data_IF_182501765795
#
_entry.id   IF_182501765795
#
_cell.length_a   1.000
_cell.length_b   1.000
_cell.length_c   1.000
_cell.angle_alpha   90.00
_cell.angle_beta   90.00
_cell.angle_gamma   90.00
#
_symmetry.space_group_name_H-M   'P 1'
#
loop_
_entity.id
_entity.type
_entity.pdbx_description
1 polymer ?
#
# COMPACT_ATOMS: atom_id res chain seq x y z
N UNK A 1 20.99 34.17 42.90
CA UNK A 1 20.77 34.26 41.82
C UNK A 1 19.46 33.36 41.68
N UNK A 2 18.90 34.45 40.79
CA UNK A 2 17.28 34.41 40.21
C UNK A 2 16.98 33.28 40.08
N UNK A 3 16.15 32.25 40.81
CA UNK A 3 15.79 30.92 40.73
C UNK A 3 14.69 30.71 39.54
N UNK A 4 13.98 32.25 39.10
CA UNK A 4 12.97 32.06 38.01
C UNK A 4 13.77 31.71 36.57
N UNK A 5 14.91 32.34 36.57
CA UNK A 5 15.73 32.60 35.58
C UNK A 5 16.15 31.65 35.22
N UNK A 6 16.52 30.17 36.31
CA UNK A 6 17.12 28.91 35.90
C UNK A 6 16.15 28.00 35.84
N UNK A 7 14.71 28.09 36.55
CA UNK A 7 13.65 27.37 36.15
C UNK A 7 13.12 27.84 34.80
N UNK A 8 13.02 28.85 34.34
CA UNK A 8 12.66 29.46 32.93
C UNK A 8 13.54 28.53 31.79
N UNK A 9 14.73 28.44 32.05
CA UNK A 9 15.95 28.19 31.04
C UNK A 9 15.80 26.37 31.25
N UNK A 10 15.30 25.87 32.08
CA UNK A 10 14.97 24.77 32.34
C UNK A 10 13.55 23.97 31.48
N UNK A 11 12.93 24.96 31.57
CA UNK A 11 11.64 24.71 30.98
C UNK A 11 11.96 24.97 29.40
N UNK A 12 11.94 26.09 28.78
CA UNK A 12 12.60 26.11 27.50
C UNK A 12 13.65 24.97 26.88
N UNK A 13 14.34 24.81 27.37
CA UNK A 13 15.28 23.32 27.10
C UNK A 13 14.60 21.58 27.57
N UNK A 14 13.41 21.71 27.95
CA UNK A 14 12.65 21.16 28.45
C UNK A 14 11.10 20.67 26.80
N UNK A 15 11.53 22.15 26.46
CA UNK A 15 10.13 22.42 25.53
C UNK A 15 11.25 21.94 23.99
N UNK A 16 12.18 22.67 23.68
CA UNK A 16 12.60 22.10 22.31
C UNK A 16 12.90 20.59 22.41
N UNK A 17 13.56 19.95 23.89
CA UNK A 17 13.68 18.39 23.69
C UNK A 17 12.34 17.82 22.97
N UNK A 18 11.34 17.94 24.05
CA UNK A 18 9.53 17.97 23.55
C UNK A 18 8.94 17.94 22.02
N UNK A 19 9.40 19.09 21.51
CA UNK A 19 9.47 20.14 20.37
C UNK A 19 9.99 18.79 19.24
N UNK A 20 11.01 18.52 19.59
CA UNK A 20 12.38 17.31 18.72
C UNK A 20 11.81 15.87 18.90
N UNK A 21 11.22 15.66 19.67
CA UNK A 21 10.39 13.89 20.37
C UNK A 21 9.49 14.00 19.14
N UNK A 22 8.53 15.31 19.52
CA UNK A 22 7.16 15.44 18.50
C UNK A 22 7.51 15.17 16.55
N UNK A 23 8.72 16.01 16.24
CA UNK A 23 8.80 15.55 15.13
C UNK A 23 9.24 14.93 14.33
N UNK A 24 10.27 13.76 15.40
CA UNK A 24 10.73 12.40 15.33
C UNK A 24 9.23 11.79 15.02
N UNK A 25 8.45 11.55 16.25
CA UNK A 25 6.95 10.96 16.38
C UNK A 25 6.38 11.41 14.60
N UNK A 26 5.98 12.52 14.38
CA UNK A 26 4.95 13.11 13.49
C UNK A 26 5.66 12.39 12.23
N UNK A 27 6.94 12.69 12.08
CA UNK A 27 7.45 11.80 10.92
C UNK A 27 7.58 10.64 10.85
N UNK A 28 8.05 9.77 12.09
CA UNK A 28 7.68 8.55 11.89
C UNK A 28 6.05 8.07 11.38
N UNK A 29 5.26 8.48 11.95
CA UNK A 29 3.73 8.19 11.41
C UNK A 29 3.60 9.12 9.99
N UNK A 30 4.12 9.85 9.43
CA UNK A 30 3.81 10.40 8.25
C UNK A 30 4.40 9.07 7.30
N UNK A 31 5.34 8.41 7.80
CA UNK A 31 6.29 7.05 6.78
C UNK A 31 5.75 5.91 6.94
N UNK A 32 4.64 5.47 8.15
CA UNK A 32 3.73 4.90 8.26
C UNK A 32 2.48 4.55 7.64
N UNK A 33 2.11 6.39 7.98
CA UNK A 33 1.10 6.07 6.80
C UNK A 33 1.21 5.88 5.54
N UNK A 34 2.22 6.28 5.12
CA UNK A 34 2.45 6.00 3.75
C UNK A 34 2.46 4.59 3.32
N UNK A 35 2.88 3.58 3.92
CA UNK A 35 2.72 2.24 3.82
C UNK A 35 0.80 1.83 3.42
N UNK A 36 0.46 2.34 4.27
CA UNK A 36 -1.11 2.10 3.74
C UNK A 36 -1.31 2.80 2.24
N UNK A 37 -1.50 3.69 1.63
CA UNK A 37 -1.25 4.50 0.65
C UNK A 37 -0.32 3.41 -0.62
N UNK A 38 0.54 2.54 -0.21
CA UNK A 38 1.29 2.28 -0.61
C UNK A 38 1.71 1.06 -1.41
N UNK A 39 0.21 0.75 -2.01
CA UNK A 39 -0.07 -0.05 -3.35
C UNK A 39 -1.34 0.38 -3.95
N UNK A 40 -0.89 -0.15 -5.74
CA UNK A 40 -1.87 -0.01 -6.36
C UNK A 40 -2.17 -1.52 -7.03
N UNK A 41 -3.19 -2.04 -6.54
CA UNK A 41 -4.05 -3.44 -7.22
C UNK A 41 -5.15 -2.87 -8.33
N UNK A 42 -4.68 -3.17 -9.47
CA UNK A 42 -5.36 -3.58 -10.88
C UNK A 42 -5.70 -4.59 -11.22
N UNK A 43 -6.81 -4.68 -11.73
CA UNK A 43 -7.74 -6.42 -11.74
C UNK A 43 -8.53 -5.45 -13.35
N UNK A 44 -7.92 -7.16 -13.97
CA UNK A 44 -8.90 -6.82 -15.36
C UNK A 44 -8.88 -8.56 -15.77
N UNK A 45 -9.22 -8.56 -17.06
CA UNK A 45 -9.72 -9.66 -17.74
C UNK A 45 -8.96 -9.97 -18.78
N UNK A 46 -7.77 -10.75 -19.01
CA UNK A 46 -7.05 -10.63 -20.44
C UNK A 46 -7.25 -11.94 -21.10
N UNK A 47 -7.05 -12.31 -21.85
CA UNK A 47 -7.70 -13.53 -23.42
C UNK A 47 -6.45 -14.31 -22.75
N UNK A 48 -6.32 -15.50 -22.86
CA UNK A 48 -5.50 -16.78 -22.69
C UNK A 48 -5.22 -16.98 -23.72
N UNK A 49 -4.57 -16.48 -24.35
CA UNK A 49 -3.81 -16.48 -25.49
C UNK A 49 -4.14 -17.30 -26.78
N UNK A 50 -3.49 -17.05 -28.17
CA UNK A 50 -3.97 -17.01 -29.42
C UNK A 50 -4.97 -18.78 -29.39
N UNK A 51 -4.26 -19.72 -28.72
CA UNK A 51 -4.77 -21.08 -28.48
C UNK A 51 -5.96 -21.52 -27.48
N UNK A 52 -6.50 -20.28 -26.76
CA UNK A 52 -7.84 -20.53 -26.09
C UNK A 52 -9.09 -19.54 -26.94
N UNK A 53 -9.44 -19.51 -27.95
CA UNK A 53 -10.28 -18.49 -28.73
C UNK A 53 -11.51 -18.38 -27.74
N UNK A 54 -11.60 -17.19 -27.15
CA UNK A 54 -12.58 -16.71 -26.36
C UNK A 54 -12.48 -16.75 -24.92
N UNK A 55 -11.55 -17.83 -23.93
CA UNK A 55 -11.18 -17.92 -22.98
C UNK A 55 -10.71 -16.39 -22.18
N UNK A 56 -11.90 -16.26 -21.25
CA UNK A 56 -10.76 -14.67 -20.46
C UNK A 56 -10.26 -15.09 -19.05
N UNK A 57 -8.86 -14.91 -18.71
CA UNK A 57 -8.69 -15.15 -17.28
C UNK A 57 -8.12 -14.04 -16.30
N UNK A 58 -8.78 -13.51 -15.54
CA UNK A 58 -8.36 -12.67 -14.31
C UNK A 58 -6.65 -12.71 -14.16
N UNK A 59 -6.22 -11.67 -14.23
CA UNK A 59 -5.15 -10.66 -13.87
C UNK A 59 -5.01 -9.48 -13.09
N UNK A 60 -4.05 -10.20 -12.22
CA UNK A 60 -3.78 -8.76 -10.81
C UNK A 60 -2.28 -8.34 -11.22
N UNK A 61 -2.33 -6.60 -10.95
CA UNK A 61 -1.30 -6.26 -11.12
C UNK A 61 -1.14 -5.99 -9.73
N UNK A 62 -0.22 -5.58 -9.42
CA UNK A 62 0.68 -5.21 -7.92
C UNK A 62 1.41 -4.27 -8.19
N UNK A 63 1.30 -2.72 -7.54
CA UNK A 63 2.67 -2.05 -7.87
C UNK A 63 2.86 -1.53 -6.55
N UNK A 64 3.89 -1.43 -6.18
CA UNK A 64 4.80 -0.87 -5.13
C UNK A 64 5.20 0.55 -5.29
N UNK A 65 4.17 1.28 -4.66
CA UNK A 65 4.77 2.55 -5.00
C UNK A 65 5.31 3.20 -3.90
N UNK A 66 5.78 2.72 -3.04
CA UNK A 66 6.54 2.89 -2.14
C UNK A 66 8.51 2.87 -2.40
N UNK A 67 8.53 3.64 -1.39
CA UNK A 67 10.99 3.38 -1.46
C UNK A 67 11.03 2.14 -1.33
N UNK A 68 10.23 1.08 -0.26
CA UNK A 68 11.00 0.41 0.21
C UNK A 68 10.46 -0.98 -0.28
N UNK A 69 10.99 -2.37 -0.39
CA UNK A 69 10.64 -3.54 -1.01
C UNK A 69 9.79 -3.71 0.01
N UNK A 70 8.60 -4.88 -0.60
CA UNK A 70 7.41 -5.23 0.65
C UNK A 70 7.72 -6.81 0.04
N UNK A 71 6.87 -8.08 0.42
CA UNK A 71 6.46 -9.30 0.36
C UNK A 71 5.40 -9.51 0.31
N UNK A 72 4.91 -9.76 -0.69
CA UNK A 72 3.45 -10.27 -1.03
C UNK A 72 3.36 -11.66 -0.16
N UNK A 73 2.52 -11.86 0.63
CA UNK A 73 2.11 -13.03 1.41
C UNK A 73 1.23 -13.77 1.21
N UNK A 74 0.32 -13.26 0.70
CA UNK A 74 -0.86 -14.20 0.04
C UNK A 74 -1.97 -13.31 -0.19
N UNK A 75 -3.55 -13.90 -0.94
CA UNK A 75 -4.21 -13.68 -1.13
C UNK A 75 -5.53 -14.11 -0.47
N UNK A 76 -6.49 -13.86 -0.05
CA UNK A 76 -7.87 -14.05 -0.02
C UNK A 76 -8.88 -13.87 -0.17
N UNK A 77 -9.55 -15.22 -0.98
CA UNK A 77 -10.60 -15.58 -1.83
C UNK A 77 -11.39 -15.43 -1.28
N UNK A 78 -12.67 -15.25 -1.81
CA UNK A 78 -14.54 -14.98 -1.54
C UNK A 78 -14.82 -16.54 -0.41
N UNK A 79 -14.36 -17.96 -0.56
CA UNK A 79 -14.33 -19.18 0.32
C UNK A 79 -13.65 -18.66 1.25
N UNK A 80 -12.98 -17.30 1.75
CA UNK A 80 -12.38 -17.23 2.80
C UNK A 80 -11.03 -18.26 3.12
N UNK A 81 -10.14 -18.63 2.15
CA UNK A 81 -9.42 -19.54 1.64
C UNK A 81 -8.01 -18.38 1.77
N UNK A 82 -6.70 -19.05 2.24
CA UNK A 82 -6.08 -17.85 1.82
C UNK A 82 -4.53 -18.15 1.29
N UNK A 83 -4.97 -18.37 0.07
CA UNK A 83 -4.12 -18.84 -1.30
C UNK A 83 -2.66 -18.10 -0.89
N UNK A 84 -1.32 -18.82 -0.14
CA UNK A 84 -0.52 -17.97 -0.24
C UNK A 84 0.85 -18.44 -1.50
N UNK A 85 0.90 -17.66 -1.73
CA UNK A 85 2.07 -17.26 -2.65
C UNK A 85 4.03 -17.45 -2.43
N UNK A 86 4.46 -18.18 -3.05
CA UNK A 86 6.30 -18.03 -2.95
C UNK A 86 6.39 -16.75 -2.82
N UNK A 87 6.47 -16.46 -0.97
CA UNK A 87 6.47 -14.79 -0.84
C UNK A 87 7.20 -13.74 -1.74
N UNK A 88 6.48 -13.21 -2.99
CA UNK A 88 7.15 -12.41 -3.96
C UNK A 88 7.37 -11.38 -3.17
N UNK A 89 8.76 -10.70 -3.32
CA UNK A 89 9.66 -9.54 -2.60
C UNK A 89 9.25 -8.91 -4.04
N UNK A 90 8.59 -7.47 -3.92
CA UNK A 90 8.29 -6.20 -4.71
C UNK A 90 9.18 -5.48 -4.44
N UNK A 91 10.31 -5.00 -5.28
CA UNK A 91 11.08 -3.60 -5.30
C UNK A 91 10.15 -2.37 -5.08
N UNK A 92 10.75 -1.39 -4.84
CA UNK A 92 10.45 -0.15 -4.89
C UNK A 92 9.94 0.64 -6.59
N UNK A 93 8.67 1.08 -6.41
CA UNK A 93 8.42 1.28 -8.11
C UNK A 93 8.25 -0.22 -9.03
N UNK A 94 8.60 -0.95 -8.01
CA UNK A 94 8.10 -2.80 -9.08
C UNK A 94 6.56 -2.89 -9.33
N UNK A 95 6.38 -3.86 -9.82
CA UNK A 95 5.29 -4.28 -10.70
C UNK A 95 5.13 -5.95 -9.99
N UNK A 96 4.01 -6.65 -9.66
CA UNK A 96 4.09 -7.95 -9.76
C UNK A 96 2.72 -8.51 -9.87
N UNK A 97 2.74 -9.68 -11.12
CA UNK A 97 1.52 -9.93 -11.66
C UNK A 97 1.56 -10.96 -11.38
N UNK A 98 0.13 -11.37 -11.05
CA UNK A 98 -0.60 -12.74 -10.65
C UNK A 98 -1.43 -13.27 -11.51
N UNK A 99 -1.30 -14.33 -11.93
CA UNK A 99 -2.04 -15.37 -13.41
C UNK A 99 -2.39 -16.16 -12.35
N UNK A 100 -3.69 -16.74 -12.99
CA UNK A 100 -4.62 -17.88 -12.38
C UNK A 100 -4.95 -17.61 -11.17
N UNK A 101 -6.15 -16.89 -10.67
CA UNK A 101 -6.77 -16.74 -10.10
C UNK A 101 -8.04 -16.47 -9.77
N UNK A 102 -9.18 -17.29 -9.23
CA UNK A 102 -10.29 -16.97 -8.90
C UNK A 102 -10.88 -15.80 -7.68
N UNK A 103 -10.84 -14.86 -8.41
CA UNK A 103 -11.48 -13.53 -7.67
C UNK A 103 -10.94 -13.10 -6.19
N UNK A 104 -10.44 -11.95 -5.43
CA UNK A 104 -9.50 -11.67 -4.71
C UNK A 104 -10.48 -10.61 -3.73
N UNK A 105 -10.87 -11.14 -2.42
CA UNK A 105 -11.62 -10.52 -1.32
C UNK A 105 -10.30 -9.16 -0.59
N UNK A 106 -9.74 -10.16 -0.45
CA UNK A 106 -7.62 -8.94 0.27
C UNK A 106 -6.31 -9.97 -0.44
N UNK A 107 -5.63 -8.77 -0.18
CA UNK A 107 -4.41 -8.83 -0.58
C UNK A 107 -3.39 -8.51 0.69
N UNK A 108 -3.11 -9.70 1.00
CA UNK A 108 -1.70 -9.57 2.37
C UNK A 108 -0.30 -9.06 2.14
N UNK A 109 -0.07 -7.92 2.27
CA UNK A 109 0.91 -7.39 1.66
C UNK A 109 2.10 -7.26 3.41
N UNK A 110 2.90 -7.85 3.52
CA UNK A 110 3.96 -7.56 4.43
C UNK A 110 5.24 -6.61 4.13
N UNK A 111 5.55 -5.60 5.05
CA UNK A 111 6.68 -4.64 5.15
C UNK A 111 7.25 -4.90 6.16
N UNK A 112 8.64 -4.85 5.78
CA UNK A 112 9.56 -4.10 6.52
C UNK A 112 10.21 -3.58 6.45
N UNK A 113 10.50 -2.45 7.57
CA UNK A 113 11.03 -0.84 7.54
C UNK A 113 12.34 -1.43 7.66
N UNK A 114 13.07 -0.81 6.57
CA UNK A 114 15.06 -0.95 6.49
C UNK A 114 15.30 -0.55 7.88
N UNK A 115 16.14 -1.23 8.59
CA UNK A 115 16.43 -0.97 10.15
C UNK A 115 15.40 -1.04 11.60
N UNK A 116 14.27 -1.95 10.90
CA UNK A 116 13.28 -2.11 11.69
C UNK A 116 13.23 -3.85 11.98
N UNK A 117 13.59 -4.24 13.08
CA UNK A 117 12.85 -6.04 13.16
C UNK A 117 11.25 -6.32 13.04
N UNK A 118 10.40 -4.91 13.06
CA UNK A 118 8.84 -4.85 12.89
C UNK A 118 8.65 -5.80 11.71
N UNK A 119 7.64 -6.10 11.54
CA UNK A 119 7.01 -6.48 10.36
C UNK A 119 5.70 -5.68 10.31
N UNK A 120 5.58 -5.21 9.61
CA UNK A 120 3.71 -4.46 9.17
C UNK A 120 2.77 -5.51 8.31
N UNK A 121 1.82 -5.90 8.75
CA UNK A 121 1.19 -6.35 7.90
C UNK A 121 0.27 -5.69 7.18
N UNK A 122 -0.68 -5.41 5.85
CA UNK A 122 -1.29 -4.61 5.55
C UNK A 122 -1.92 -5.92 4.86
N UNK A 123 -3.94 -5.37 4.91
CA UNK A 123 -4.55 -6.36 4.31
C UNK A 123 -5.32 -5.54 3.20
N UNK A 124 -5.24 -5.26 2.02
CA UNK A 124 -6.19 -4.47 1.32
C UNK A 124 -7.32 -5.20 0.91
N UNK A 125 -8.19 -4.76 1.28
CA UNK A 125 -9.54 -5.65 0.57
C UNK A 125 -10.39 -4.66 -0.69
N UNK A 126 -10.72 -5.28 -1.34
CA UNK A 126 -11.19 -5.00 -2.78
C UNK A 126 -12.69 -4.23 -2.31
N UNK A 127 -13.32 -4.38 -1.27
CA UNK A 127 -14.09 -3.63 -0.74
C UNK A 127 -14.18 -2.28 -0.19
N UNK A 128 -13.15 -1.94 0.11
CA UNK A 128 -12.55 -0.81 0.52
C UNK A 128 -11.56 -0.08 -0.20
N UNK A 129 -11.64 -0.30 -1.24
CA UNK A 129 -11.11 0.62 -2.50
C UNK A 129 -10.92 2.30 -2.06
N UNK A 130 -10.26 2.98 -1.70
CA UNK A 130 -10.38 4.42 -1.59
C UNK A 130 -11.03 4.96 -2.53
N UNK A 131 -12.28 5.64 -2.20
CA UNK A 131 -12.91 6.72 -3.09
C UNK A 131 -12.41 7.25 -3.79
N UNK A 132 -11.57 7.95 -3.63
CA UNK A 132 -10.64 8.43 -4.91
C UNK A 132 -9.84 7.52 -5.88
N UNK A 133 -10.16 6.52 -5.68
CA UNK A 133 -9.05 5.47 -6.82
C UNK A 133 -10.62 5.55 -7.67
N UNK A 134 -11.90 4.82 -7.38
CA UNK A 134 -12.97 4.69 -8.02
C UNK A 134 -13.42 5.85 -8.46
N UNK A 135 -13.40 7.19 -7.99
CA UNK A 135 -13.82 8.27 -9.03
C UNK A 135 -12.49 8.91 -9.99
N UNK A 136 -11.11 8.29 -9.63
CA UNK A 136 -10.58 8.34 -11.33
C UNK A 136 -10.48 7.24 -11.77
N UNK A 137 -11.51 6.14 -11.28
CA UNK A 137 -11.09 5.13 -12.69
C UNK A 137 -12.80 5.83 -13.50
N UNK A 138 -13.62 6.14 -12.59
CA UNK A 138 -14.82 6.87 -13.05
C UNK A 138 -14.67 7.72 -14.11
N UNK A 139 -14.01 8.80 -13.89
CA UNK A 139 -13.41 10.09 -14.65
C UNK A 139 -12.64 9.68 -16.10
N UNK A 140 -11.76 8.60 -15.35
CA UNK A 140 -10.91 8.27 -17.11
C UNK A 140 -12.02 7.18 -17.84
N UNK A 141 -12.56 6.24 -17.57
CA UNK A 141 -13.96 5.72 -17.92
C UNK A 141 -14.68 6.97 -19.07
N UNK A 142 -14.93 8.08 -17.87
CA UNK A 142 -16.28 9.11 -18.85
C UNK A 142 -14.76 10.21 -19.72
N UNK A 143 -13.95 10.25 -19.73
CA UNK A 143 -12.96 10.64 -20.40
C UNK A 143 -12.67 10.09 -21.79
N UNK A 144 -12.16 8.69 -21.91
CA UNK A 144 -11.85 7.62 -22.71
C UNK A 144 -13.43 7.48 -23.74
N UNK A 145 -14.44 7.35 -23.31
CA UNK A 145 -15.55 7.06 -23.79
C UNK A 145 -15.86 8.82 -24.64
N UNK A 146 -15.77 9.86 -24.22
CA UNK A 146 -15.42 11.15 -24.96
C UNK A 146 -14.77 11.20 -26.14
N UNK A 147 -13.46 10.43 -26.13
CA UNK A 147 -12.24 10.26 -27.56
C UNK A 147 -13.22 9.40 -28.37
N UNK A 148 -14.13 8.50 -28.30
CA UNK A 148 -14.44 7.49 -29.03
C UNK A 148 -16.04 7.60 -29.59
N UNK A 149 -16.70 8.88 -29.39
CA UNK A 149 -17.40 9.44 -29.58
C UNK A 149 -16.99 10.57 -30.55
#
# INVERSE_FOLDING_TARGET
>A
MDLIAFFDEWAARAALLLGLFATVVALRARRDAGFRKAWLVDWEMRPVGPQQAGATQPHLTITNVTRDSATLVGVTTPDGTAKLWGTPTVAPDGTHEIENFSAIEGLRIQWRRPGSLRTYSYTYRSGRTVWRIRWRRVWYAITDSHKRA
#
